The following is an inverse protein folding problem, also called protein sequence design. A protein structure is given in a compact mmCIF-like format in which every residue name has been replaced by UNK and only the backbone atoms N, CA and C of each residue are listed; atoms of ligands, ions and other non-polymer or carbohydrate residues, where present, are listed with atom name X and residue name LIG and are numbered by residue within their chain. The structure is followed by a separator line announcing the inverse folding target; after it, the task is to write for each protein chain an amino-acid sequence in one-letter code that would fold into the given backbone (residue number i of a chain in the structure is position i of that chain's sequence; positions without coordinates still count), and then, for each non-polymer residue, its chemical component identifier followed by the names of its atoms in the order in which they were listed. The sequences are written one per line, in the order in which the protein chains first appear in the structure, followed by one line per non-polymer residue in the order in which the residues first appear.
data_IF_416910542869
#
_entry.id   IF_416910542869
#
_cell.length_a   1.000
_cell.length_b   1.000
_cell.length_c   1.000
_cell.angle_alpha   90.00
_cell.angle_beta   90.00
_cell.angle_gamma   90.00
#
_symmetry.space_group_name_H-M   'P 1'
#
loop_
_entity.id
_entity.type
_entity.pdbx_description
1 polymer ?
#
# COMPACT_ATOMS: atom_id res chain seq x y z
N UNK A 1 21.62 -45.90 28.10
CA UNK A 1 20.55 -44.64 27.57
C UNK A 1 20.77 -43.94 26.68
N UNK A 2 20.41 -44.21 25.82
CA UNK A 2 20.65 -42.86 24.85
C UNK A 2 20.53 -40.97 25.64
N UNK A 3 22.04 -40.78 25.14
CA UNK A 3 22.04 -39.76 25.52
C UNK A 3 21.60 -38.72 23.91
N UNK A 4 19.90 -38.44 23.86
CA UNK A 4 19.41 -37.36 23.15
C UNK A 4 20.25 -36.12 23.27
N UNK A 5 20.77 -35.62 22.66
CA UNK A 5 21.58 -34.36 22.53
C UNK A 5 20.45 -33.49 22.17
N UNK A 6 20.40 -32.25 22.62
CA UNK A 6 20.16 -31.30 22.36
C UNK A 6 20.05 -30.78 21.11
N UNK A 7 19.00 -30.59 19.84
CA UNK A 7 18.85 -30.34 18.82
C UNK A 7 19.60 -28.82 18.73
N UNK A 8 19.60 -27.40 19.48
CA UNK A 8 20.00 -26.34 19.63
C UNK A 8 20.49 -26.02 21.14
N UNK A 9 21.59 -25.62 21.09
CA UNK A 9 22.04 -25.25 22.32
C UNK A 9 22.46 -23.29 22.19
N UNK A 10 21.15 -22.70 22.72
CA UNK A 10 21.05 -21.55 22.76
C UNK A 10 21.09 -20.98 24.44
N UNK A 11 21.50 -19.81 24.81
CA UNK A 11 21.20 -19.14 25.98
C UNK A 11 19.82 -18.61 26.64
N UNK A 12 19.44 -18.59 27.62
CA UNK A 12 18.39 -18.43 28.12
C UNK A 12 17.94 -16.92 28.03
N UNK A 13 16.52 -16.96 27.46
CA UNK A 13 15.97 -15.54 26.81
C UNK A 13 16.17 -14.20 28.08
N UNK A 14 17.00 -13.54 28.05
CA UNK A 14 16.31 -12.31 29.40
C UNK A 14 15.12 -11.47 28.70
N UNK A 15 14.60 -11.17 30.01
CA UNK A 15 13.28 -10.59 29.07
C UNK A 15 12.94 -8.92 29.07
N UNK A 16 14.70 -8.55 29.04
CA UNK A 16 15.03 -7.43 28.98
C UNK A 16 15.70 -6.12 27.61
N UNK A 17 15.42 -7.19 26.43
CA UNK A 17 15.42 -7.08 25.37
C UNK A 17 14.09 -6.15 24.91
N UNK A 18 12.55 -6.90 25.50
CA UNK A 18 11.19 -6.43 25.57
C UNK A 18 10.24 -5.31 26.07
N UNK A 19 11.42 -4.27 27.11
CA UNK A 19 11.17 -3.09 27.30
C UNK A 19 11.58 -2.61 26.19
N UNK A 20 10.49 -1.54 26.08
CA UNK A 20 10.52 -0.12 25.20
C UNK A 20 11.24 0.40 25.76
N UNK A 21 12.66 0.92 25.84
CA UNK A 21 13.28 1.47 26.39
C UNK A 21 12.93 3.03 25.46
N UNK A 22 12.04 3.64 26.02
CA UNK A 22 11.48 4.87 25.41
C UNK A 22 12.87 6.07 24.93
N UNK A 23 13.33 5.79 24.27
CA UNK A 23 14.17 7.00 23.79
C UNK A 23 13.56 8.39 23.51
N UNK A 24 12.73 8.81 24.70
CA UNK A 24 12.24 10.61 24.28
C UNK A 24 13.60 10.78 23.71
N UNK A 25 13.73 11.55 22.80
CA UNK A 25 14.55 12.24 22.44
C UNK A 25 13.91 13.47 22.30
N UNK A 26 13.04 14.18 23.44
CA UNK A 26 12.82 15.55 23.39
C UNK A 26 13.45 16.61 24.29
N UNK A 27 14.74 17.11 23.77
CA UNK A 27 15.35 17.76 24.31
C UNK A 27 14.24 18.98 24.64
N UNK A 28 14.12 18.72 26.01
CA UNK A 28 13.29 20.16 26.70
C UNK A 28 14.52 21.16 27.26
N UNK A 29 14.07 22.20 26.18
CA UNK A 29 15.08 23.56 26.21
C UNK A 29 14.15 24.57 26.69
N UNK A 30 14.80 25.52 27.55
CA UNK A 30 14.03 26.41 28.13
C UNK A 30 14.15 27.68 26.82
N UNK A 31 14.72 27.55 25.82
CA UNK A 31 14.94 28.71 24.74
C UNK A 31 13.84 28.25 23.37
N UNK A 32 13.39 26.68 22.80
CA UNK A 32 12.79 26.43 22.22
C UNK A 32 11.33 25.95 22.46
N UNK A 33 10.57 27.59 21.89
CA UNK A 33 8.94 27.43 22.19
C UNK A 33 8.55 25.94 20.98
N UNK A 34 7.95 25.15 21.30
CA UNK A 34 6.93 23.74 20.79
C UNK A 34 5.91 23.70 20.51
N UNK A 35 5.82 25.00 19.02
CA UNK A 35 4.18 25.28 18.89
C UNK A 35 3.65 23.92 17.97
N UNK A 36 2.77 23.29 18.72
CA UNK A 36 1.59 22.54 17.61
C UNK A 36 0.74 22.81 16.37
N UNK A 37 1.41 22.35 15.57
CA UNK A 37 0.54 22.34 14.18
C UNK A 37 -1.13 21.22 14.32
N UNK A 38 -1.77 22.49 14.07
CA UNK A 38 -3.05 21.72 13.41
C UNK A 38 -3.46 21.91 11.97
N UNK A 39 -3.00 21.10 11.34
CA UNK A 39 -3.26 20.79 9.64
C UNK A 39 -4.69 21.53 9.37
N UNK A 40 -5.43 21.04 10.26
CA UNK A 40 -7.03 21.78 9.87
C UNK A 40 -7.27 22.97 9.89
N UNK A 41 -6.85 23.17 10.92
CA UNK A 41 -6.77 24.59 11.15
C UNK A 41 -5.61 25.86 10.55
N UNK A 42 -4.95 25.39 10.18
CA UNK A 42 -3.88 25.84 9.18
C UNK A 42 -4.57 25.66 7.83
N UNK A 43 -5.33 25.03 7.35
CA UNK A 43 -6.01 24.82 5.67
C UNK A 43 -6.77 25.50 5.94
N UNK A 44 -7.80 25.53 6.90
CA UNK A 44 -8.87 26.75 7.12
C UNK A 44 -8.42 27.70 7.14
N UNK A 45 -7.15 28.36 7.29
CA UNK A 45 -6.46 29.60 7.85
C UNK A 45 -5.92 30.29 6.49
N UNK A 46 -5.62 29.55 5.75
CA UNK A 46 -5.10 29.56 4.29
C UNK A 46 -5.95 29.39 3.15
N UNK A 47 -7.28 28.37 3.18
CA UNK A 47 -8.37 28.38 2.38
C UNK A 47 -8.80 29.73 1.52
N UNK A 48 -8.83 29.59 0.15
CA UNK A 48 -9.21 31.42 -0.53
C UNK A 48 -8.21 32.10 -0.55
N UNK A 49 -6.50 31.92 0.16
CA UNK A 49 -5.94 32.86 -0.25
C UNK A 49 -5.18 32.17 -1.63
N UNK A 50 -4.73 33.12 -2.46
CA UNK A 50 -4.64 32.49 -3.96
C UNK A 50 -3.31 33.75 -3.64
N UNK A 51 -1.72 33.12 -4.15
CA UNK A 51 -0.74 33.89 -4.32
C UNK A 51 -0.27 33.59 -5.77
N UNK A 52 0.33 35.26 -6.12
CA UNK A 52 0.39 35.41 -7.33
C UNK A 52 2.37 35.38 -7.42
N UNK A 53 2.67 34.50 -8.56
CA UNK A 53 4.41 34.78 -8.49
C UNK A 53 4.48 35.10 -10.09
N UNK A 54 3.58 36.39 -10.94
CA UNK A 54 3.83 36.40 -11.87
C UNK A 54 5.16 37.89 -12.02
N UNK A 55 5.36 38.67 -10.76
CA UNK A 55 6.20 39.45 -10.65
C UNK A 55 7.24 39.13 -9.85
N UNK A 56 7.50 38.08 -9.16
CA UNK A 56 8.48 37.66 -8.57
C UNK A 56 9.79 37.66 -9.12
N UNK A 57 10.74 38.43 -8.96
CA UNK A 57 12.59 38.29 -9.57
C UNK A 57 13.19 38.13 -8.13
N UNK A 58 13.86 36.89 -8.51
CA UNK A 58 15.01 36.49 -8.07
C UNK A 58 16.47 37.38 -8.24
N UNK A 59 16.18 38.07 -9.76
CA UNK A 59 17.84 37.81 -10.03
C UNK A 59 17.96 39.04 -8.78
N UNK A 60 19.26 39.03 -8.16
CA UNK A 60 20.04 39.92 -6.77
C UNK A 60 20.36 40.82 -7.37
N UNK A 61 19.66 41.51 -8.12
CA UNK A 61 20.03 43.28 -8.57
C UNK A 61 20.38 44.25 -7.27
N UNK A 62 21.69 45.08 -6.71
CA UNK A 62 21.95 45.66 -5.53
C UNK A 62 21.24 47.21 -5.83
N UNK A 63 20.05 47.04 -6.84
CA UNK A 63 19.94 48.64 -7.27
C UNK A 63 18.84 48.46 -6.05
N UNK A 64 18.58 49.72 -5.48
CA UNK A 64 17.65 50.04 -4.49
C UNK A 64 16.02 50.35 -5.30
N UNK A 65 15.36 49.56 -5.61
CA UNK A 65 14.25 49.45 -5.52
C UNK A 65 13.07 48.56 -4.62
N UNK A 66 12.14 48.80 -4.86
CA UNK A 66 11.67 48.48 -3.40
C UNK A 66 10.53 47.10 -4.72
N UNK A 67 11.04 46.13 -3.78
CA UNK A 67 10.78 44.41 -4.72
C UNK A 67 9.30 44.31 -4.07
N UNK A 68 8.09 44.39 -4.85
CA UNK A 68 6.74 43.96 -4.14
C UNK A 68 7.59 42.35 -3.94
N UNK A 69 7.23 41.81 -3.07
CA UNK A 69 7.20 40.17 -3.11
C UNK A 69 5.68 39.75 -3.16
N UNK A 70 5.62 38.39 -3.09
CA UNK A 70 4.17 38.06 -3.37
C UNK A 70 3.46 38.72 -2.72
N UNK A 71 2.56 39.85 -3.65
CA UNK A 71 1.35 40.34 -3.12
C UNK A 71 0.10 40.10 -3.24
N UNK A 72 -0.54 40.03 -2.01
CA UNK A 72 -1.89 39.02 -2.02
C UNK A 72 -3.07 40.89 -2.15
N UNK A 73 -3.61 39.99 -4.15
CA UNK A 73 -4.83 40.27 -4.50
C UNK A 73 -4.22 41.69 -5.93
N UNK A 74 -4.35 40.61 -7.06
CA UNK A 74 -4.47 41.79 -8.34
C UNK A 74 -5.58 41.10 -9.27
N UNK A 75 -6.11 39.94 -8.42
CA UNK A 75 -7.60 39.74 -9.43
C UNK A 75 -8.89 40.01 -8.54
N UNK A 76 -8.81 41.49 -8.89
CA UNK A 76 -10.34 42.27 -9.34
C UNK A 76 -10.81 41.77 -10.64
N UNK A 77 -11.41 41.06 -10.95
CA UNK A 77 -12.23 40.87 -11.91
C UNK A 77 -13.43 41.82 -12.22
N UNK A 78 -12.92 42.91 -12.99
CA UNK A 78 -13.67 44.01 -13.21
C UNK A 78 -14.62 43.78 -14.73
N UNK A 79 -15.53 42.47 -14.48
CA UNK A 79 -16.30 42.65 -15.17
C UNK A 79 -17.27 43.89 -15.02
N UNK A 80 -17.91 44.59 -16.22
CA UNK A 80 -18.80 45.48 -16.19
C UNK A 80 -20.19 45.40 -16.03
N UNK A 81 -20.55 44.66 -15.01
CA UNK A 81 -21.92 44.08 -14.33
C UNK A 81 -23.26 45.46 -15.49
N UNK A 82 -23.96 44.72 -15.91
CA UNK A 82 -24.71 45.54 -16.45
C UNK A 82 -25.58 46.55 -16.04
N UNK A 83 -25.17 47.09 -14.77
CA UNK A 83 -26.07 48.32 -14.14
C UNK A 83 -24.73 49.24 -14.02
N UNK A 84 -23.62 49.20 -14.90
CA UNK A 84 -22.87 50.57 -15.14
C UNK A 84 -22.97 51.31 -16.67
N UNK A 85 -23.29 51.97 -16.53
CA UNK A 85 -23.74 52.64 -18.23
C UNK A 85 -22.40 53.59 -18.55
N UNK A 86 -21.20 53.04 -18.81
CA UNK A 86 -20.33 53.24 -19.26
C UNK A 86 -20.38 52.18 -20.25
N UNK A 87 -19.77 52.65 -21.60
CA UNK A 87 -19.65 51.72 -22.88
C UNK A 87 -18.24 50.85 -22.48
N UNK A 88 -18.46 49.60 -23.12
CA UNK A 88 -17.32 48.35 -22.53
C UNK A 88 -16.41 48.73 -23.97
N UNK A 89 -14.91 48.74 -22.82
CA UNK A 89 -14.20 48.85 -23.88
C UNK A 89 -13.44 47.34 -24.96
N UNK A 90 -13.23 47.33 -25.81
CA UNK A 90 -12.65 46.51 -26.58
C UNK A 90 -12.35 44.99 -25.94
N UNK A 91 -10.93 45.65 -24.80
CA UNK A 91 -10.87 44.43 -24.43
C UNK A 91 -11.66 43.73 -23.45
N UNK A 92 -12.71 44.32 -22.52
CA UNK A 92 -13.32 43.86 -21.81
C UNK A 92 -14.68 43.40 -22.54
N UNK A 93 -15.31 43.97 -23.89
CA UNK A 93 -16.24 42.92 -25.07
C UNK A 93 -15.70 41.74 -25.44
N UNK A 94 -14.39 41.43 -25.64
CA UNK A 94 -13.91 40.27 -25.78
C UNK A 94 -13.90 39.37 -25.15
N UNK A 95 -13.28 39.71 -23.56
CA UNK A 95 -13.40 38.83 -22.16
C UNK A 95 -14.97 38.61 -21.96
N UNK A 96 -15.69 39.50 -22.28
CA UNK A 96 -17.47 38.82 -22.07
C UNK A 96 -17.76 37.80 -22.97
N UNK A 97 -17.29 37.86 -24.10
CA UNK A 97 -17.37 37.55 -25.23
C UNK A 97 -17.10 36.06 -25.05
N UNK A 98 -15.80 35.52 -24.34
CA UNK A 98 -15.29 34.71 -24.40
C UNK A 98 -15.95 33.70 -23.22
N UNK A 99 -16.14 34.25 -22.13
CA UNK A 99 -17.28 33.77 -21.13
C UNK A 99 -18.60 33.05 -22.07
N UNK A 100 -19.23 34.23 -22.18
CA UNK A 100 -20.11 33.29 -23.05
C UNK A 100 -20.24 32.18 -23.91
N UNK A 101 -19.01 31.99 -24.82
CA UNK A 101 -18.74 30.71 -25.57
C UNK A 101 -18.34 30.02 -24.57
N UNK A 102 -17.55 30.03 -23.38
CA UNK A 102 -17.41 29.09 -23.13
C UNK A 102 -18.39 28.71 -22.45
N UNK A 103 -19.24 28.89 -21.53
CA UNK A 103 -20.84 28.42 -20.63
C UNK A 103 -21.61 28.04 -21.84
N UNK A 104 -21.84 28.45 -22.80
CA UNK A 104 -22.47 27.56 -24.30
C UNK A 104 -21.89 26.44 -24.55
N UNK A 105 -20.42 26.21 -24.58
CA UNK A 105 -19.90 25.27 -25.19
C UNK A 105 -19.97 23.92 -23.96
N UNK A 106 -20.14 24.38 -22.64
CA UNK A 106 -19.85 23.56 -21.41
C UNK A 106 -21.64 23.29 -21.29
N UNK A 107 -22.73 23.93 -21.51
CA UNK A 107 -24.29 23.70 -22.02
C UNK A 107 -24.40 22.89 -23.13
N UNK A 108 -23.80 22.77 -24.54
CA UNK A 108 -23.81 21.91 -25.49
C UNK A 108 -23.07 20.32 -24.96
N UNK A 109 -21.79 20.62 -24.56
CA UNK A 109 -21.57 19.07 -23.63
C UNK A 109 -22.17 18.79 -22.48
N UNK A 110 -23.13 20.01 -21.93
CA UNK A 110 -23.91 18.75 -20.92
C UNK A 110 -25.59 18.29 -21.42
N UNK A 111 -25.91 18.73 -22.50
CA UNK A 111 -26.97 18.36 -23.26
C UNK A 111 -26.15 17.27 -24.08
N UNK A 112 -25.52 17.06 -24.71
CA UNK A 112 -24.59 16.08 -25.28
C UNK A 112 -24.07 14.50 -24.14
N UNK A 113 -23.91 14.59 -23.10
CA UNK A 113 -23.75 13.58 -21.91
C UNK A 113 -25.13 13.17 -21.35
N UNK A 114 -26.23 13.98 -21.39
CA UNK A 114 -27.94 13.50 -21.33
C UNK A 114 -28.51 12.71 -22.22
N UNK A 115 -27.65 12.68 -23.25
CA UNK A 115 -28.28 11.41 -24.36
C UNK A 115 -27.33 10.55 -24.15
N UNK A 116 -26.47 10.36 -23.87
CA UNK A 116 -25.06 9.25 -23.93
C UNK A 116 -25.44 8.27 -22.44
N UNK A 117 -26.81 7.86 -22.24
CA UNK A 117 -26.43 6.44 -21.23
C UNK A 117 -26.92 5.26 -21.89
N UNK A 118 -26.00 5.08 -22.56
CA UNK A 118 -25.64 3.44 -22.85
C UNK A 118 -24.17 3.12 -22.77
N UNK A 119 -23.73 2.86 -21.59
CA UNK A 119 -22.77 1.89 -21.19
C UNK A 119 -22.79 1.01 -20.09
N UNK A 120 -23.33 0.03 -20.43
CA UNK A 120 -23.49 -0.85 -19.08
C UNK A 120 -22.44 -2.06 -18.32
N UNK A 121 -21.20 -1.60 -18.96
CA UNK A 121 -19.96 -1.65 -18.43
C UNK A 121 -19.30 -1.10 -17.77
N UNK A 122 -19.27 0.07 -17.70
CA UNK A 122 -18.28 0.98 -16.61
C UNK A 122 -19.05 1.36 -15.50
N UNK A 123 -20.64 1.08 -15.60
CA UNK A 123 -21.46 1.43 -14.42
C UNK A 123 -21.48 0.50 -13.44
N UNK A 124 -20.63 -0.71 -13.60
CA UNK A 124 -20.41 -1.77 -12.81
C UNK A 124 -19.27 -1.37 -11.92
N UNK A 125 -18.26 -1.01 -12.98
CA UNK A 125 -16.77 -0.53 -12.21
C UNK A 125 -17.14 0.38 -10.77
N UNK A 126 -17.78 1.39 -11.24
CA UNK A 126 -17.92 2.92 -10.74
C UNK A 126 -19.10 2.21 -9.18
N UNK A 127 -20.14 1.54 -9.51
CA UNK A 127 -20.97 0.79 -8.73
C UNK A 127 -20.18 -0.06 -7.87
N UNK A 128 -19.34 -0.58 -8.05
CA UNK A 128 -18.16 -1.41 -7.23
C UNK A 128 -17.47 -0.79 -6.16
N UNK A 129 -17.00 0.38 -7.13
CA UNK A 129 -15.86 1.17 -6.64
C UNK A 129 -16.44 2.05 -5.11
N UNK A 130 -17.91 2.24 -5.79
CA UNK A 130 -18.60 3.28 -4.71
C UNK A 130 -18.99 2.41 -3.48
N UNK A 131 -18.91 1.01 -3.68
CA UNK A 131 -19.83 -0.03 -2.55
C UNK A 131 -18.14 -0.11 -1.92
N UNK A 132 -17.21 -0.45 -1.97
CA UNK A 132 -15.83 -0.26 -1.69
C UNK A 132 -15.61 0.32 -0.80
N UNK A 133 -15.41 1.93 -1.13
CA UNK A 133 -15.30 3.41 -0.73
C UNK A 133 -16.10 3.27 0.63
N UNK A 134 -17.40 2.63 0.76
CA UNK A 134 -18.18 2.64 1.47
C UNK A 134 -17.74 2.07 3.15
N UNK A 135 -17.45 0.86 1.94
CA UNK A 135 -16.81 -0.49 3.24
C UNK A 135 -15.57 0.17 3.85
N UNK A 136 -14.82 0.67 3.14
CA UNK A 136 -13.57 0.97 3.55
C UNK A 136 -13.79 2.57 4.81
N UNK A 137 -15.00 3.06 4.51
CA UNK A 137 -15.00 4.51 5.36
C UNK A 137 -15.51 3.84 6.92
N UNK A 138 -16.50 2.92 6.48
CA UNK A 138 -17.31 1.88 7.41
C UNK A 138 -16.31 1.03 8.06
N UNK A 139 -14.78 0.81 7.92
CA UNK A 139 -13.88 0.25 8.50
C UNK A 139 -12.64 1.21 8.93
N UNK A 140 -12.81 1.79 8.61
CA UNK A 140 -11.82 2.90 9.63
C UNK A 140 -12.63 3.60 10.51
N UNK A 141 -13.91 4.23 10.22
CA UNK A 141 -14.88 4.15 11.56
C UNK A 141 -14.76 3.42 12.74
N UNK A 142 -15.01 1.97 12.24
CA UNK A 142 -14.61 0.88 13.24
C UNK A 142 -12.96 0.73 13.83
N UNK A 143 -12.29 0.78 12.94
CA UNK A 143 -10.66 1.51 13.41
C UNK A 143 -10.18 2.45 14.20
N UNK A 144 -11.01 3.86 14.23
CA UNK A 144 -10.65 4.68 15.00
C UNK A 144 -11.64 4.50 16.51
N UNK A 145 -12.46 3.53 16.01
CA UNK A 145 -12.98 3.56 17.24
C UNK A 145 -12.78 2.28 18.45
N UNK A 146 -12.39 1.63 17.83
CA UNK A 146 -11.49 -0.18 18.90
C UNK A 146 -9.82 -0.19 18.57
N UNK A 147 -9.73 0.66 17.48
CA UNK A 147 -8.52 1.22 17.46
C UNK A 147 -7.67 1.69 18.43
N UNK A 148 -6.37 1.54 19.16
CA UNK A 148 -6.12 2.78 20.15
C UNK A 148 -4.88 3.27 19.53
N UNK A 149 -5.23 4.97 19.56
CA UNK A 149 -4.15 5.61 18.75
C UNK A 149 -2.25 5.04 19.66
N UNK A 150 -1.56 4.91 18.70
CA UNK A 150 -0.31 4.62 18.86
C UNK A 150 0.43 5.32 19.90
N UNK A 151 -0.30 6.11 20.17
CA UNK A 151 0.47 7.34 21.37
C UNK A 151 0.09 6.96 22.34
N UNK A 152 -1.49 6.39 22.49
CA UNK A 152 -2.02 6.52 23.97
C UNK A 152 -0.82 5.18 24.84
N UNK A 153 0.01 6.29 25.69
CA UNK A 153 1.06 5.33 26.37
C UNK A 153 0.59 4.73 27.62
N UNK A 154 -0.68 4.04 27.85
CA UNK A 154 -2.06 3.80 28.74
C UNK A 154 -2.10 2.27 28.80
N UNK A 155 -1.89 1.06 27.79
CA UNK A 155 -1.46 0.24 27.36
C UNK A 155 -0.35 -0.62 27.30
N UNK A 156 0.75 -0.36 28.42
CA UNK A 156 1.66 -1.13 27.86
C UNK A 156 1.56 -3.11 28.40
N UNK A 157 0.67 -3.47 27.93
CA UNK A 157 0.58 -5.11 27.83
C UNK A 157 0.44 -5.20 26.43
N UNK A 158 1.93 -5.92 26.44
CA UNK A 158 1.98 -5.97 24.91
C UNK A 158 1.44 -7.62 24.99
N UNK A 159 0.42 -8.31 25.17
CA UNK A 159 -0.61 -9.19 25.42
C UNK A 159 -1.70 -8.52 24.25
N UNK A 160 -1.90 -8.24 23.15
CA UNK A 160 -3.73 -8.16 22.31
C UNK A 160 -4.08 -9.31 23.22
N UNK A 161 -5.00 -8.96 23.90
CA UNK A 161 -5.59 -9.38 25.20
C UNK A 161 -6.68 -9.25 24.33
N UNK A 162 -7.38 -10.28 23.84
CA UNK A 162 -8.91 -10.00 22.93
C UNK A 162 -10.07 -9.11 23.79
N UNK A 163 -10.42 -8.00 22.85
CA UNK A 163 -11.23 -6.95 23.77
C UNK A 163 -12.15 -7.34 24.49
N UNK A 164 -13.00 -8.63 23.77
CA UNK A 164 -14.08 -9.44 24.70
C UNK A 164 -13.18 -9.22 26.09
N UNK A 165 -12.49 -10.69 26.52
CA UNK A 165 -11.95 -10.33 27.53
C UNK A 165 -11.61 -9.55 28.37
N UNK A 166 -11.18 -8.41 28.23
CA UNK A 166 -10.90 -7.22 28.68
C UNK A 166 -12.25 -7.29 29.69
N UNK A 167 -13.35 -6.66 28.69
CA UNK A 167 -14.86 -6.81 29.11
C UNK A 167 -15.47 -7.84 29.76
N UNK A 168 -15.28 -8.76 29.71
CA UNK A 168 -15.52 -9.88 30.23
C UNK A 168 -14.69 -9.66 32.36
N UNK A 169 -13.32 -9.53 32.31
CA UNK A 169 -12.86 -8.82 33.18
C UNK A 169 -13.60 -7.66 33.90
N UNK A 170 -13.72 -6.62 33.11
CA UNK A 170 -14.50 -5.23 33.65
C UNK A 170 -15.86 -5.66 34.36
N UNK A 171 -16.32 -6.42 33.90
CA UNK A 171 -17.70 -7.14 33.68
C UNK A 171 -17.39 -7.59 34.94
N UNK A 172 -16.62 -9.32 35.34
CA UNK A 172 -16.60 -9.40 36.65
C UNK A 172 -15.81 -8.47 37.65
N UNK A 173 -15.04 -7.22 37.65
CA UNK A 173 -14.91 -6.58 37.92
C UNK A 173 -15.65 -5.39 39.11
N UNK A 174 -17.01 -5.28 37.93
CA UNK A 174 -18.11 -4.38 38.31
C UNK A 174 -19.02 -5.28 38.91
N UNK A 175 -19.14 -6.51 39.12
CA UNK A 175 -20.20 -7.28 39.78
C UNK A 175 -19.54 -7.72 41.06
N UNK A 176 -18.32 -7.68 41.14
CA UNK A 176 -17.13 -7.79 42.73
C UNK A 176 -17.77 -6.38 43.21
N UNK A 177 -17.89 -5.51 42.49
CA UNK A 177 -17.81 -3.75 43.39
C UNK A 177 -19.58 -3.86 43.97
N UNK A 178 -19.97 -5.17 44.02
CA UNK A 178 -21.33 -5.32 44.73
C UNK A 178 -21.38 -6.24 46.06
N UNK A 179 -20.62 -5.73 46.89
CA UNK A 179 -20.68 -6.07 47.81
C UNK A 179 -21.49 -7.19 48.61
N UNK A 180 -22.98 -7.24 48.13
CA UNK A 180 -23.99 -7.90 49.22
C UNK A 180 -23.58 -9.36 48.29
N UNK A 181 -23.50 -9.30 47.18
CA UNK A 181 -23.68 -10.06 46.03
C UNK A 181 -22.30 -11.40 46.10
N UNK A 182 -21.21 -10.36 46.10
CA UNK A 182 -19.53 -11.49 47.14
C UNK A 182 -20.14 -12.10 47.65
N UNK A 183 -20.69 -11.51 49.16
CA UNK A 183 -20.91 -12.16 50.06
C UNK A 183 -21.67 -13.40 49.78
N UNK A 184 -22.53 -13.37 49.30
CA UNK A 184 -23.65 -14.51 48.93
C UNK A 184 -22.85 -15.74 48.41
N UNK A 185 -22.02 -15.16 47.34
CA UNK A 185 -21.27 -15.90 46.21
C UNK A 185 -20.26 -16.83 46.68
N UNK A 186 -19.35 -15.87 47.72
CA UNK A 186 -18.21 -16.93 48.94
C UNK A 186 -19.23 -17.55 49.57
N UNK A 187 -20.16 -17.31 50.84
CA UNK A 187 -20.95 -18.62 50.96
C UNK A 187 -21.50 -19.46 50.23
N UNK A 188 -21.34 -19.21 49.15
CA UNK A 188 -22.00 -20.60 48.42
C UNK A 188 -20.78 -21.30 47.63
N UNK A 189 -19.90 -20.87 47.24
CA UNK A 189 -18.28 -21.36 47.18
C UNK A 189 -17.96 -22.00 48.28
N UNK A 190 -17.99 -21.25 49.30
CA UNK A 190 -17.23 -22.40 50.59
C UNK A 190 -18.10 -23.56 50.71
N UNK A 191 -19.60 -23.81 50.26
CA UNK A 191 -19.87 -24.53 50.50
C UNK A 191 -19.72 -25.92 49.09
N UNK A 192 -19.91 -25.22 48.32
CA UNK A 192 -19.55 -26.17 47.02
C UNK A 192 -17.35 -26.68 47.08
N UNK A 193 -16.75 -25.91 47.39
CA UNK A 193 -15.01 -26.52 48.20
C UNK A 193 -15.49 -27.47 49.15
N UNK A 194 -16.40 -27.17 49.99
CA UNK A 194 -16.25 -28.63 51.35
C UNK A 194 -17.03 -29.51 50.66
N UNK A 195 -18.05 -29.43 49.50
CA UNK A 195 -18.64 -30.97 48.70
C UNK A 195 -17.46 -31.19 47.61
N UNK A 196 -16.43 -30.46 47.09
CA UNK A 196 -15.50 -30.61 46.31
C UNK A 196 -14.23 -31.50 46.81
N UNK A 197 -13.91 -31.44 47.87
CA UNK A 197 -13.16 -31.76 49.10
C UNK A 197 -13.68 -33.46 49.40
N UNK A 198 -14.62 -33.23 49.89
CA UNK A 198 -15.43 -34.61 50.39
C UNK A 198 -15.56 -35.58 48.96
N UNK A 199 -15.83 -35.21 47.89
CA UNK A 199 -15.59 -35.74 46.55
C UNK A 199 -14.13 -36.53 45.86
N UNK A 200 -13.85 -35.70 46.13
CA UNK A 200 -12.12 -36.08 46.00
C UNK A 200 -11.49 -37.04 46.82
N UNK A 201 -11.54 -36.84 48.09
CA UNK A 201 -11.27 -37.45 48.93
C UNK A 201 -11.72 -39.63 48.65
N UNK A 202 -12.82 -39.27 48.18
CA UNK A 202 -13.44 -40.80 47.60
C UNK A 202 -13.07 -41.03 46.36
N UNK A 203 -12.52 -40.39 44.89
CA UNK A 203 -11.85 -40.17 44.30
C UNK A 203 -10.57 -40.63 44.21
N UNK A 204 -9.30 -40.84 45.12
CA UNK A 204 -7.74 -41.15 45.14
C UNK A 204 -7.85 -42.12 44.73
N UNK A 205 -8.63 -43.82 44.73
CA UNK A 205 -8.51 -44.92 44.69
C UNK A 205 -8.05 -45.24 43.13
N UNK A 206 -8.66 -44.89 42.18
CA UNK A 206 -8.26 -44.97 40.61
C UNK A 206 -8.07 -44.18 39.86
N UNK A 207 -6.81 -43.69 39.42
CA UNK A 207 -6.25 -42.75 38.60
C UNK A 207 -5.10 -43.36 37.98
N UNK A 208 -4.89 -43.62 36.93
CA UNK A 208 -3.43 -44.07 36.02
C UNK A 208 -2.38 -43.16 35.96
N UNK A 209 -1.58 -42.49 36.60
CA UNK A 209 -0.57 -41.82 36.43
C UNK A 209 -0.15 -41.04 34.88
N UNK A 210 0.07 -42.40 33.98
CA UNK A 210 0.75 -41.77 33.22
C UNK A 210 -0.54 -41.58 32.01
N UNK A 211 -2.07 -42.21 32.49
CA UNK A 211 -2.80 -41.55 31.61
C UNK A 211 -2.73 -40.12 31.78
N UNK A 212 -2.96 -39.58 32.99
CA UNK A 212 -3.08 -37.95 32.89
C UNK A 212 -1.88 -37.55 32.56
N UNK A 213 -0.78 -38.16 32.40
CA UNK A 213 0.47 -37.15 32.07
C UNK A 213 -0.10 -37.25 30.58
N UNK A 214 -0.36 -38.28 29.71
CA UNK A 214 -0.55 -38.51 28.16
C UNK A 214 -1.83 -37.23 28.20
N UNK A 215 -3.21 -37.13 28.55
CA UNK A 215 -4.06 -36.63 28.44
C UNK A 215 -3.26 -34.63 28.59
N UNK A 216 -2.63 -34.54 29.45
CA UNK A 216 -2.20 -33.42 29.31
C UNK A 216 -1.26 -32.65 28.39
N UNK A 217 -0.45 -33.94 28.04
CA UNK A 217 0.62 -33.64 26.82
C UNK A 217 -0.67 -33.33 25.06
N UNK A 218 -1.24 -34.13 25.26
CA UNK A 218 -2.86 -33.77 24.50
C UNK A 218 -3.39 -32.18 24.30
N UNK A 219 -3.45 -32.25 25.73
CA UNK A 219 -4.28 -30.74 25.81
C UNK A 219 -3.47 -29.53 26.00
N UNK A 220 -2.26 -30.08 26.10
CA UNK A 220 -0.92 -28.92 25.61
C UNK A 220 -1.08 -28.69 24.26
N UNK A 221 -0.83 -29.96 23.43
CA UNK A 221 -0.79 -30.06 22.19
C UNK A 221 -2.11 -29.23 21.40
N UNK A 222 -3.29 -29.74 21.64
CA UNK A 222 -4.39 -28.64 21.55
C UNK A 222 -4.94 -27.20 22.12
N UNK A 223 -3.97 -26.76 22.76
CA UNK A 223 -3.90 -25.51 23.13
C UNK A 223 -2.99 -24.61 22.25
N UNK A 224 -1.89 -25.56 21.76
CA UNK A 224 -0.82 -24.60 20.69
C UNK A 224 -1.52 -25.03 18.98
N UNK A 225 -2.58 -25.41 19.20
CA UNK A 225 -3.20 -25.61 17.73
C UNK A 225 -4.21 -24.87 17.82
N UNK A 226 -5.30 -24.33 18.94
CA UNK A 226 -6.55 -24.11 18.82
C UNK A 226 -6.20 -22.72 18.40
N UNK A 227 -5.41 -21.78 18.00
CA UNK A 227 -5.24 -20.35 17.76
C UNK A 227 -4.82 -20.61 16.11
N UNK A 228 -4.54 -22.04 15.45
CA UNK A 228 -4.10 -22.03 13.99
C UNK A 228 -5.25 -22.99 13.61
N UNK A 229 -6.17 -23.59 14.13
CA UNK A 229 -7.36 -23.69 13.95
C UNK A 229 -8.47 -22.73 13.65
N UNK A 230 -8.13 -22.21 14.60
CA UNK A 230 -9.12 -20.89 14.46
C UNK A 230 -8.61 -19.91 13.48
N UNK A 231 -7.60 -19.72 13.34
CA UNK A 231 -7.31 -18.96 12.08
C UNK A 231 -6.85 -19.58 10.43
N UNK A 232 -7.49 -20.98 10.82
CA UNK A 232 -7.16 -21.89 9.40
C UNK A 232 -8.14 -21.47 8.22
N UNK A 233 -9.40 -21.37 8.56
CA UNK A 233 -10.38 -21.16 7.61
C UNK A 233 -10.27 -19.68 6.79
N UNK A 234 -9.80 -18.39 7.51
CA UNK A 234 -9.45 -17.39 6.68
C UNK A 234 -7.82 -17.43 6.13
N UNK A 235 -7.34 -18.79 6.66
CA UNK A 235 -5.95 -18.50 5.20
C UNK A 235 -6.40 -18.77 4.30
N UNK A 236 -7.55 -20.25 4.82
CA UNK A 236 -8.05 -20.97 3.47
C UNK A 236 -9.11 -19.90 2.55
N UNK A 237 -9.67 -19.45 3.28
CA UNK A 237 -10.24 -18.53 2.79
C UNK A 237 -9.71 -17.47 1.89
N UNK A 238 -8.40 -16.59 2.39
CA UNK A 238 -7.40 -15.76 1.80
C UNK A 238 -6.98 -16.56 0.71
N UNK A 239 -6.69 -17.74 0.64
CA UNK A 239 -5.81 -18.76 -0.99
C UNK A 239 -6.94 -18.63 -1.54
N UNK A 240 -8.18 -18.94 -1.45
CA UNK A 240 -9.17 -18.89 -2.35
C UNK A 240 -8.89 -17.74 -2.98
N UNK A 241 -9.17 -16.52 -2.71
CA UNK A 241 -9.65 -15.17 -3.21
C UNK A 241 -8.52 -14.29 -3.94
N UNK A 242 -6.96 -15.13 -3.35
CA UNK A 242 -5.79 -14.88 -4.44
C UNK A 242 -5.67 -16.27 -5.35
N UNK A 243 -6.43 -17.32 -5.62
CA UNK A 243 -6.68 -17.84 -7.02
C UNK A 243 -6.27 -17.57 -7.81
N UNK A 244 -7.00 -16.98 -8.10
CA UNK A 244 -7.18 -15.99 -9.68
C UNK A 244 -6.31 -15.09 -9.91
N UNK A 245 -5.64 -14.75 -9.01
CA UNK A 245 -4.23 -13.83 -9.06
C UNK A 245 -2.88 -14.88 -9.43
N UNK A 246 -3.32 -16.26 -8.38
CA UNK A 246 -2.04 -17.03 -8.88
C UNK A 246 -2.42 -18.07 -9.96
N UNK A 247 -3.56 -17.94 -10.70
CA UNK A 247 -3.53 -18.52 -11.90
C UNK A 247 -3.07 -17.39 -13.30
N UNK A 248 -3.56 -16.14 -13.16
CA UNK A 248 -2.63 -15.08 -13.79
C UNK A 248 -1.12 -15.29 -14.19
N UNK A 249 -0.27 -15.19 -12.70
CA UNK A 249 0.68 -15.16 -12.47
C UNK A 249 1.63 -16.26 -13.05
N UNK A 250 0.75 -18.05 -12.76
CA UNK A 250 1.33 -18.82 -13.83
C UNK A 250 1.42 -18.84 -14.75
N UNK A 251 0.08 -17.73 -15.57
CA UNK A 251 0.21 -18.04 -17.02
C UNK A 251 0.92 -17.25 -17.83
N UNK A 252 1.41 -15.73 -17.19
CA UNK A 252 2.48 -14.67 -17.48
C UNK A 252 3.88 -15.35 -17.49
N UNK A 253 3.68 -16.01 -16.19
CA UNK A 253 5.51 -16.87 -16.03
C UNK A 253 5.61 -17.78 -17.40
N UNK A 254 4.40 -18.72 -17.86
CA UNK A 254 4.37 -19.62 -18.68
C UNK A 254 4.53 -18.63 -19.94
N UNK A 255 3.80 -17.58 -20.63
CA UNK A 255 4.08 -16.57 -21.51
C UNK A 255 5.82 -16.18 -21.34
N UNK A 256 5.66 -15.77 -20.44
CA UNK A 256 7.72 -15.49 -20.53
C UNK A 256 8.50 -16.13 -20.66
N UNK A 257 8.38 -17.54 -19.95
CA UNK A 257 9.27 -18.41 -20.35
C UNK A 257 9.39 -18.85 -21.87
N UNK A 258 8.22 -19.06 -22.81
CA UNK A 258 7.48 -18.77 -24.31
C UNK A 258 8.21 -17.95 -25.07
N UNK A 259 8.37 -16.33 -24.59
CA UNK A 259 8.91 -15.54 -25.00
C UNK A 259 10.12 -15.31 -24.95
N UNK A 260 11.36 -16.31 -23.61
CA UNK A 260 12.49 -16.30 -23.74
C UNK A 260 13.25 -16.97 -24.64
N UNK A 261 12.08 -18.48 -24.93
CA UNK A 261 12.81 -19.31 -26.01
C UNK A 261 12.63 -18.71 -27.41
N UNK A 262 11.42 -18.08 -27.83
CA UNK A 262 11.24 -17.21 -28.86
C UNK A 262 12.43 -16.43 -29.16
N UNK A 263 12.69 -16.00 -28.35
CA UNK A 263 14.21 -14.66 -28.60
C UNK A 263 15.22 -14.92 -28.86
N UNK A 264 15.47 -16.46 -28.22
CA UNK A 264 17.00 -17.50 -28.04
C UNK A 264 16.71 -18.12 -29.75
N UNK A 265 15.53 -18.43 -30.08
CA UNK A 265 15.58 -18.96 -31.62
C UNK A 265 16.12 -17.81 -32.76
N UNK A 266 15.24 -16.53 -32.42
CA UNK A 266 15.74 -15.31 -33.36
C UNK A 266 17.07 -14.97 -33.44
N UNK A 267 17.80 -14.94 -31.95
CA UNK A 267 19.13 -14.47 -31.99
C UNK A 267 19.81 -15.77 -32.81
N UNK A 268 19.56 -17.04 -32.34
CA UNK A 268 20.04 -18.37 -33.24
C UNK A 268 20.05 -18.02 -34.74
N UNK A 269 18.84 -17.34 -35.15
CA UNK A 269 18.53 -17.23 -36.56
C UNK A 269 19.56 -16.09 -37.04
N UNK A 270 19.52 -14.90 -36.53
CA UNK A 270 20.42 -13.70 -36.61
C UNK A 270 21.73 -13.78 -36.69
N UNK A 271 22.32 -14.86 -36.30
CA UNK A 271 23.79 -15.32 -35.81
C UNK A 271 24.04 -16.09 -36.96
N UNK A 272 23.31 -17.37 -37.39
CA UNK A 272 23.41 -17.92 -38.86
C UNK A 272 22.81 -17.15 -40.18
N UNK A 273 22.28 -15.55 -39.92
CA UNK A 273 22.18 -14.95 -41.25
C UNK A 273 23.13 -14.14 -41.17
N UNK A 274 23.96 -13.97 -40.15
CA UNK A 274 24.93 -12.64 -40.04
C UNK A 274 26.14 -14.02 -40.79
N UNK A 275 25.97 -15.36 -40.21
CA UNK A 275 27.61 -15.77 -40.74
C UNK A 275 26.98 -15.99 -42.43
N UNK A 276 26.06 -16.78 -43.04
CA UNK A 276 25.77 -16.25 -44.18
C UNK A 276 25.67 -15.21 -45.41
N UNK A 277 25.67 -14.02 -44.04
CA UNK A 277 26.09 -12.56 -45.01
C UNK A 277 27.71 -12.50 -45.21
N UNK A 278 28.41 -12.87 -44.24
CA UNK A 278 29.38 -12.73 -44.08
C UNK A 278 30.74 -13.71 -45.23
N UNK A 279 30.02 -14.94 -45.18
CA UNK A 279 30.22 -16.08 -46.61
C UNK A 279 30.07 -15.64 -47.69
N UNK A 280 28.61 -14.40 -47.82
CA UNK A 280 28.34 -14.22 -48.98
C UNK A 280 29.59 -12.53 -49.71
N UNK A 281 29.97 -12.04 -48.89
CA UNK A 281 30.72 -10.99 -49.14
C UNK A 281 32.32 -11.45 -49.41
N UNK A 282 32.32 -12.32 -48.60
CA UNK A 282 33.58 -12.95 -48.85
C UNK A 282 33.91 -13.98 -50.18
N UNK A 283 32.60 -14.17 -50.18
CA UNK A 283 32.36 -15.15 -52.23
C UNK A 283 32.25 -13.88 -53.30
N UNK A 284 31.51 -12.85 -52.52
CA UNK A 284 31.54 -11.85 -53.70
C UNK A 284 33.06 -11.19 -53.76
N UNK A 285 33.79 -11.27 -52.49
CA UNK A 285 35.25 -10.18 -52.61
C UNK A 285 35.99 -11.68 -53.68
N UNK A 286 36.55 -12.60 -53.31
CA UNK A 286 36.78 -13.65 -54.42
C UNK A 286 36.94 -13.78 -55.46
N UNK A 287 35.19 -13.45 -56.10
CA UNK A 287 34.50 -13.19 -57.59
C UNK A 287 34.95 -12.02 -58.54
N UNK A 288 35.08 -10.93 -57.57
CA UNK A 288 35.71 -9.66 -58.07
C UNK A 288 37.18 -9.67 -57.73
N UNK A 289 37.97 -10.87 -57.50
CA UNK A 289 38.98 -10.66 -57.68
C UNK A 289 39.63 -11.76 -58.63
N UNK A 290 39.24 -12.47 -58.70
CA UNK A 290 38.87 -13.40 -59.83
C UNK A 290 38.87 -12.72 -60.98
N UNK A 291 37.64 -11.67 -61.35
CA UNK A 291 37.06 -11.05 -63.03
C UNK A 291 38.32 -10.04 -62.56
N UNK A 292 38.76 -8.99 -62.19
CA UNK A 292 40.47 -7.89 -62.08
C UNK A 292 41.31 -8.68 -62.46
N UNK A 293 41.12 -10.14 -61.85
CA UNK A 293 42.27 -10.71 -62.77
C UNK A 293 42.33 -11.44 -63.92
N UNK A 294 41.31 -11.55 -64.48
CA UNK A 294 41.06 -12.19 -65.71
C UNK A 294 40.84 -11.17 -66.53
N UNK A 295 40.21 -9.37 -66.76
CA UNK A 295 40.74 -8.53 -67.19
C UNK A 295 42.20 -7.98 -67.42
N UNK A 296 43.07 -8.33 -66.03
CA UNK A 296 44.42 -7.72 -66.04
C UNK A 296 45.34 -8.97 -67.13
N UNK A 297 44.69 -9.84 -67.11
CA UNK A 297 45.22 -11.24 -68.17
C UNK A 297 44.65 -10.93 -69.61
N UNK A 298 43.50 -9.78 -69.87
CA UNK A 298 42.89 -9.38 -71.12
C UNK A 298 44.02 -8.15 -71.33
N UNK A 299 43.73 -7.13 -70.66
CA UNK A 299 44.90 -6.48 -70.72
C UNK A 299 46.08 -6.18 -71.42
N UNK A 300 46.85 -7.01 -70.49
CA UNK A 300 48.20 -8.02 -70.98
C UNK A 300 48.27 -8.63 -72.32
N UNK A 301 47.15 -9.07 -73.19
CA UNK A 301 47.41 -9.76 -73.78
C UNK A 301 46.67 -8.82 -75.19
N UNK A 302 46.03 -7.70 -74.61
CA UNK A 302 45.86 -6.45 -75.47
C UNK A 302 47.41 -5.81 -76.17
N UNK A 303 47.93 -5.41 -74.84
CA UNK A 303 49.11 -4.78 -74.93
C UNK A 303 50.22 -5.30 -76.02
N UNK A 304 50.21 -6.67 -75.97
CA UNK A 304 51.00 -7.70 -76.81
C UNK A 304 50.43 -7.72 -78.32
N UNK A 305 48.98 -7.46 -78.49
CA UNK A 305 48.83 -7.33 -80.15
C UNK A 305 49.11 -5.35 -80.54
N UNK A 306 48.87 -4.56 -79.37
CA UNK A 306 49.24 -3.23 -79.84
C UNK A 306 50.92 -2.97 -80.06
N UNK A 307 51.87 -4.03 -79.63
CA UNK A 307 53.37 -3.79 -80.56
C UNK A 307 53.81 -4.83 -81.23
#
# INVERSE_FOLDING_TARGET
MSIQKEDVYETEDLPEVDQPIAQEETYESEDVEKIHIDVDNALKRFQGRLLNADNVDFSDSIARRRRAGYGSGAYVLEVVGNECGEPENIEQKFNRLNYELNDLLEAIQKEDEEKKKETQTAKKVAVDESRYLKLEERLRRIETFVGTDAADDFSHTDTRVPFGEVIEELRLRVRALNPANADVICGRLNKLLAKMQEVNERRKEKIDSEFEKKVDSLYNLILKWDEICTNLPSVVQRICDLHKLHEQAQLFNKNLSELIGVRSQLLKLMDSERVTVVDFKQQMADAISRISMNIEKLQNRLQKLSA
#
